data_IF_684181986484
#
_entry.id   IF_684181986484
#
_cell.length_a   1.000
_cell.length_b   1.000
_cell.length_c   1.000
_cell.angle_alpha   90.00
_cell.angle_beta   90.00
_cell.angle_gamma   90.00
#
_symmetry.space_group_name_H-M   'P 1'
#
loop_
_entity.id
_entity.type
_entity.pdbx_description
1 polymer ?
#
# COMPACT_ATOMS: atom_id res chain seq x y z
N UNK A 1 16.16 -16.12 13.39
CA UNK A 1 15.43 -15.47 14.38
C UNK A 1 15.37 -13.98 13.79
N UNK A 2 14.20 -13.62 12.49
CA UNK A 2 13.75 -12.24 12.19
C UNK A 2 12.64 -12.12 12.33
N UNK A 3 11.63 -12.57 13.32
CA UNK A 3 10.30 -12.30 12.55
C UNK A 3 9.91 -11.46 13.78
N UNK A 4 9.96 -10.77 14.55
CA UNK A 4 9.31 -10.30 15.82
C UNK A 4 9.76 -8.73 15.53
N UNK A 5 10.61 -8.01 14.87
CA UNK A 5 11.32 -7.09 14.66
C UNK A 5 10.62 -6.41 13.51
N UNK A 6 10.35 -7.22 12.88
CA UNK A 6 9.62 -6.40 11.51
C UNK A 6 8.12 -6.44 11.38
N UNK A 7 6.95 -6.82 12.26
CA UNK A 7 5.81 -6.56 12.33
C UNK A 7 5.54 -5.91 13.73
N UNK A 8 6.71 -5.14 14.30
CA UNK A 8 6.28 -3.54 14.35
C UNK A 8 6.77 -2.55 13.75
N UNK A 9 6.70 -2.38 12.24
CA UNK A 9 7.24 -1.42 11.81
C UNK A 9 6.29 -1.39 10.25
N UNK A 10 5.26 -2.36 10.77
CA UNK A 10 4.39 -2.50 9.28
C UNK A 10 3.12 -1.70 10.20
N UNK A 11 2.39 -0.87 9.44
CA UNK A 11 1.12 -0.19 10.03
C UNK A 11 -0.08 -0.31 9.72
N UNK A 12 0.10 -0.73 8.21
CA UNK A 12 -0.88 -1.06 7.58
C UNK A 12 -0.93 -2.14 6.94
N UNK A 13 -1.70 -3.15 6.38
CA UNK A 13 -1.67 -4.18 4.93
C UNK A 13 -2.63 -4.11 4.01
N UNK A 14 -3.37 -4.39 2.83
CA UNK A 14 -3.77 -4.42 2.04
C UNK A 14 -4.08 -5.79 1.32
N UNK A 15 -4.64 -6.52 1.59
CA UNK A 15 -5.24 -7.61 0.57
C UNK A 15 -6.56 -8.31 -0.52
N UNK A 16 -7.41 -6.80 -0.16
CA UNK A 16 -8.48 -6.81 -1.10
C UNK A 16 -8.41 -5.71 -1.99
N UNK A 17 -7.90 -4.30 -1.98
CA UNK A 17 -7.98 -3.69 -2.65
C UNK A 17 -6.36 -3.19 -3.82
N UNK A 18 -5.38 -3.73 -3.24
CA UNK A 18 -4.42 -4.10 -3.97
C UNK A 18 -3.50 -5.02 -3.09
N UNK A 19 -2.56 -6.13 -2.75
CA UNK A 19 -1.65 -6.79 -2.19
C UNK A 19 -0.52 -6.24 -1.94
N UNK A 20 -0.15 -5.64 -0.87
CA UNK A 20 0.49 -4.69 -0.22
C UNK A 20 0.75 -4.29 1.21
N UNK A 21 1.66 -3.55 1.69
CA UNK A 21 1.90 -3.05 3.26
C UNK A 21 2.37 -1.94 3.41
N UNK A 22 1.84 -0.93 4.40
CA UNK A 22 2.77 -0.15 4.58
C UNK A 22 3.94 -0.39 5.53
N UNK A 23 5.21 0.17 5.52
CA UNK A 23 6.07 0.09 6.34
C UNK A 23 6.98 1.51 6.60
N UNK A 24 7.17 1.51 7.82
CA UNK A 24 8.53 2.91 8.34
C UNK A 24 9.86 2.71 7.72
N UNK A 25 10.38 3.16 6.93
CA UNK A 25 11.59 3.02 6.86
C UNK A 25 12.14 4.03 6.32
N UNK A 26 13.18 4.53 6.17
CA UNK A 26 14.27 5.14 5.52
C UNK A 26 14.62 5.07 3.89
N UNK A 27 14.51 6.14 3.37
CA UNK A 27 14.64 6.16 1.74
C UNK A 27 15.70 4.96 1.10
N UNK A 28 17.18 5.51 2.12
CA UNK A 28 18.36 4.58 1.35
C UNK A 28 17.75 2.75 1.35
N UNK A 29 16.65 2.69 2.17
CA UNK A 29 15.99 1.20 2.60
C UNK A 29 15.19 0.73 1.66
N UNK A 30 14.28 1.92 1.43
CA UNK A 30 13.19 1.68 0.02
C UNK A 30 13.93 1.31 -1.17
N UNK A 31 15.18 1.88 -1.67
CA UNK A 31 15.98 1.96 -2.76
C UNK A 31 16.60 0.46 -2.90
N UNK A 32 16.78 -0.43 -1.74
CA UNK A 32 17.26 -1.96 -1.87
C UNK A 32 15.74 -2.70 -2.06
N UNK A 33 14.51 -2.24 -2.17
CA UNK A 33 13.20 -3.27 -1.86
C UNK A 33 13.01 -3.13 -3.53
N UNK A 34 13.34 -2.18 -4.55
CA UNK A 34 13.15 -2.46 -5.42
C UNK A 34 14.13 -3.15 -6.08
N UNK A 35 13.21 -4.19 -6.58
CA UNK A 35 14.29 -5.28 -7.23
C UNK A 35 14.16 -6.40 -6.91
N UNK A 36 13.62 -6.79 -5.70
CA UNK A 36 13.71 -7.71 -4.69
C UNK A 36 12.31 -8.57 -5.24
N UNK A 37 12.41 -9.80 -6.09
CA UNK A 37 11.20 -10.71 -6.39
C UNK A 37 9.92 -10.91 -5.92
N UNK A 38 8.57 -10.39 -6.55
CA UNK A 38 7.82 -10.16 -5.83
C UNK A 38 7.42 -8.54 -5.56
N UNK A 39 8.39 -7.56 -5.24
CA UNK A 39 8.30 -5.95 -5.23
C UNK A 39 7.46 -5.62 -6.85
N UNK A 40 6.50 -5.13 -6.62
CA UNK A 40 6.03 -4.39 -8.18
C UNK A 40 6.23 -2.99 -7.75
N UNK A 41 6.03 -2.28 -6.70
CA UNK A 41 6.16 -0.70 -6.46
C UNK A 41 6.55 -1.11 -5.03
N UNK A 42 7.61 0.28 -5.03
CA UNK A 42 7.87 0.88 -3.77
C UNK A 42 7.23 2.17 -3.91
N UNK A 43 6.36 3.04 -3.12
CA UNK A 43 5.92 4.48 -3.19
C UNK A 43 6.39 5.04 -1.69
N UNK A 44 6.40 6.35 -1.70
CA UNK A 44 6.09 6.87 -0.81
C UNK A 44 4.50 6.80 -0.33
N UNK A 45 3.95 6.50 0.70
CA UNK A 45 2.82 6.59 1.31
C UNK A 45 2.43 7.84 1.99
N UNK A 46 1.04 8.20 1.79
CA UNK A 46 0.63 9.50 2.10
C UNK A 46 -0.87 9.15 3.13
N UNK A 47 -1.26 10.10 3.98
CA UNK A 47 -2.40 9.92 4.74
C UNK A 47 -3.46 10.09 3.49
N UNK A 48 -4.35 9.06 3.60
CA UNK A 48 -5.84 9.18 3.77
C UNK A 48 -6.98 9.98 4.15
N UNK A 49 -6.73 9.60 5.40
CA UNK A 49 -7.10 10.52 6.67
C UNK A 49 -6.21 11.97 7.34
N UNK A 50 -5.85 13.06 6.68
CA UNK A 50 -4.58 13.39 7.35
C UNK A 50 -5.42 13.90 9.01
N UNK A 51 -6.13 14.00 9.48
CA UNK A 51 -6.82 14.28 11.19
C UNK A 51 -6.47 13.23 11.84
N UNK A 52 -6.61 11.81 11.48
CA UNK A 52 -6.19 10.96 12.20
C UNK A 52 -4.93 10.46 11.44
N UNK A 53 -3.96 10.66 10.72
CA UNK A 53 -2.80 9.91 10.55
C UNK A 53 -3.23 8.67 9.53
N UNK A 54 -4.35 8.88 9.37
CA UNK A 54 -4.65 7.28 8.77
C UNK A 54 -4.05 7.10 7.36
N UNK A 55 -3.09 6.20 6.91
CA UNK A 55 -2.87 5.66 5.59
C UNK A 55 -3.57 4.83 5.09
N UNK A 56 -4.73 4.50 5.50
CA UNK A 56 -5.84 3.97 4.58
C UNK A 56 -5.55 2.28 4.97
N UNK A 57 -6.08 1.48 3.99
CA UNK A 57 -6.03 0.14 4.30
C UNK A 57 -6.75 -0.44 5.37
N UNK A 58 -6.12 -1.51 5.84
CA UNK A 58 -6.35 -2.15 7.06
C UNK A 58 -5.19 -2.12 8.04
N UNK A 59 -5.70 -1.45 9.28
CA UNK A 59 -4.76 -0.95 10.08
C UNK A 59 -4.29 -2.53 10.57
N UNK A 60 -2.92 -1.89 10.98
CA UNK A 60 -1.96 -3.59 11.43
C UNK A 60 -1.20 -2.84 12.41
N UNK A 61 -1.50 -3.33 13.60
CA UNK A 61 -0.71 -3.02 14.92
C UNK A 61 0.11 -4.59 15.79
N UNK A 62 1.05 -4.16 16.07
CA UNK A 62 1.95 -6.04 16.85
C UNK A 62 1.80 -7.07 16.23
N UNK A 63 1.09 -7.21 14.94
CA UNK A 63 0.56 -8.50 13.86
C UNK A 63 -0.62 -8.74 14.08
N UNK A 64 -1.07 -7.63 14.22
CA UNK A 64 -3.08 -8.04 14.61
C UNK A 64 -3.85 -7.33 13.65
N UNK A 65 -4.55 -7.63 13.06
CA UNK A 65 -5.44 -6.48 12.16
C UNK A 65 -6.36 -5.66 12.98
N UNK A 66 -6.51 -4.33 12.98
CA UNK A 66 -7.39 -3.99 13.99
C UNK A 66 -8.57 -3.01 13.29
N UNK A 67 -9.95 -3.22 13.78
CA UNK A 67 -10.83 -2.36 12.82
C UNK A 67 -10.71 -1.45 13.53
N UNK A 68 -11.01 -0.38 12.95
CA UNK A 68 -11.18 1.52 13.07
C UNK A 68 -12.68 1.67 13.76
N UNK A 69 -12.79 2.24 14.78
CA UNK A 69 -14.30 2.75 14.71
C UNK A 69 -14.93 3.45 13.72
N UNK A 70 -16.12 3.18 13.27
CA UNK A 70 -17.25 2.98 12.33
C UNK A 70 -17.14 4.73 11.56
N UNK A 71 -16.99 5.64 12.02
CA UNK A 71 -16.33 7.04 11.83
C UNK A 71 -15.74 7.53 10.90
N UNK A 72 -14.15 6.40 11.44
CA UNK A 72 -13.21 6.68 10.91
C UNK A 72 -13.32 6.05 9.49
N UNK A 73 -13.62 4.39 9.68
CA UNK A 73 -13.75 3.89 8.62
C UNK A 73 -14.65 4.11 7.09
N UNK A 74 -15.61 4.63 7.16
CA UNK A 74 -16.14 5.73 6.17
C UNK A 74 -14.86 6.41 5.76
N UNK A 75 -14.13 7.31 6.25
CA UNK A 75 -12.81 8.30 5.98
C UNK A 75 -12.17 7.75 5.48
N UNK A 76 -11.85 6.78 5.19
CA UNK A 76 -10.59 5.51 4.58
C UNK A 76 -11.27 4.49 3.32
N UNK A 77 -12.52 4.50 3.25
CA UNK A 77 -13.67 3.57 2.54
C UNK A 77 -13.57 4.52 0.83
N UNK A 78 -13.27 3.83 -0.09
CA UNK A 78 -13.08 4.57 -1.48
C UNK A 78 -14.67 4.99 -1.69
N UNK A 79 -14.89 6.27 -1.82
CA UNK A 79 -15.72 6.96 -2.06
C UNK A 79 -16.16 6.16 -3.73
N UNK A 80 -17.52 5.97 -4.28
CA UNK A 80 -17.56 5.36 -5.40
C UNK A 80 -17.49 6.68 -6.58
N UNK A 81 -15.79 6.73 -7.25
CA UNK A 81 -16.14 7.74 -8.44
C UNK A 81 -17.41 7.12 -9.15
N UNK A 82 -17.47 8.60 -9.68
CA UNK A 82 -18.19 8.75 -10.46
C UNK A 82 -17.61 8.46 -11.68
N UNK A 83 -17.75 6.77 -12.52
CA UNK A 83 -17.32 6.23 -13.44
C UNK A 83 -17.16 7.24 -14.45
N UNK A 84 -17.31 8.37 -15.00
CA UNK A 84 -17.36 9.56 -15.99
C UNK A 84 -16.44 9.90 -16.85
N UNK A 85 -15.65 10.43 -16.24
CA UNK A 85 -14.37 11.11 -16.23
C UNK A 85 -12.77 10.96 -16.25
N UNK A 86 -12.36 9.66 -16.35
CA UNK A 86 -11.25 9.67 -16.05
C UNK A 86 -11.16 8.25 -17.53
N UNK A 87 -10.43 9.45 -18.62
CA UNK A 87 -9.68 8.23 -19.61
C UNK A 87 -9.10 6.50 -19.03
N UNK A 88 -9.92 5.67 -19.70
CA UNK A 88 -9.17 4.69 -19.26
C UNK A 88 -8.05 4.02 -19.64
N UNK A 89 -6.70 4.55 -19.37
CA UNK A 89 -5.64 4.27 -19.37
C UNK A 89 -5.28 3.01 -19.71
N UNK A 90 -5.10 2.27 -20.58
CA UNK A 90 -5.05 0.67 -20.58
C UNK A 90 -3.92 0.14 -20.38
N UNK A 91 -3.17 -0.35 -18.84
CA UNK A 91 -2.62 -0.71 -18.08
C UNK A 91 -1.72 -2.13 -18.19
N UNK A 92 -2.19 -2.84 -19.22
CA UNK A 92 -1.88 -3.69 -20.01
C UNK A 92 -0.40 -3.59 -20.46
N UNK A 93 -0.06 -2.51 -21.29
CA UNK A 93 1.18 -2.39 -21.88
C UNK A 93 2.42 -2.11 -20.55
N UNK A 94 1.94 -1.81 -19.67
CA UNK A 94 2.72 -1.25 -18.43
C UNK A 94 3.89 -2.64 -18.34
N UNK A 95 3.12 -3.93 -17.66
CA UNK A 95 3.45 -4.81 -16.73
C UNK A 95 4.45 -5.22 -18.20
N UNK A 96 4.56 -5.38 -18.97
CA UNK A 96 4.78 -6.49 -20.17
C UNK A 96 6.08 -5.38 -20.76
N UNK A 97 6.32 -4.64 -20.71
CA UNK A 97 7.21 -3.70 -20.99
C UNK A 97 8.65 -3.62 -20.14
N UNK A 98 7.97 -3.78 -18.88
CA UNK A 98 8.86 -3.57 -17.58
C UNK A 98 9.21 -5.41 -17.16
N UNK A 99 8.68 -6.29 -18.10
CA UNK A 99 9.30 -7.35 -18.13
C UNK A 99 10.08 -7.73 -19.01
N UNK A 100 9.82 -6.92 -20.16
CA UNK A 100 11.16 -6.78 -21.58
C UNK A 100 12.07 -6.51 -21.07
N UNK A 101 12.19 -5.38 -20.59
CA UNK A 101 13.14 -4.11 -19.56
C UNK A 101 14.27 -5.11 -18.26
N UNK A 102 13.77 -6.49 -18.05
CA UNK A 102 14.39 -6.62 -16.99
C UNK A 102 15.26 -8.35 -17.33
N UNK A 103 15.36 -8.81 -18.87
CA UNK A 103 15.78 -9.57 -19.56
C UNK A 103 17.30 -9.03 -19.96
#
# INVERSE_FOLDING_TARGET
>A
MVRRKQKKKIYNVSCERYFGFGYEIDEETSNKLEGLPGVLFVLPDSYVDPEYKDYGAELFVNGEIVQRPPERQKRVEPQPQRANDRPRYNDRTRYERRRENMR
#
